data_IF_086809776655
#
_entry.id   IF_086809776655
#
_cell.length_a   1.000
_cell.length_b   1.000
_cell.length_c   1.000
_cell.angle_alpha   90.00
_cell.angle_beta   90.00
_cell.angle_gamma   90.00
#
_symmetry.space_group_name_H-M   'P 1'
#
loop_
_entity.id
_entity.type
_entity.pdbx_description
1 polymer ?
#
# COMPACT_ATOMS: atom_id res chain seq x y z
N UNK A 1 20.93 10.07 -22.21
CA UNK A 1 22.58 10.83 -21.09
C UNK A 1 21.70 10.65 -20.15
N UNK A 2 23.07 10.16 -19.27
CA UNK A 2 22.92 9.42 -17.72
C UNK A 2 22.73 10.77 -16.77
N UNK A 3 21.39 11.45 -16.52
CA UNK A 3 21.73 12.82 -15.54
C UNK A 3 22.39 11.93 -14.44
N UNK A 4 23.17 12.16 -13.66
CA UNK A 4 23.84 11.34 -12.60
C UNK A 4 22.71 12.19 -11.66
N UNK A 5 22.61 11.38 -10.37
CA UNK A 5 21.95 12.11 -9.19
C UNK A 5 23.10 12.97 -8.85
N UNK A 6 22.32 14.17 -8.25
CA UNK A 6 23.37 15.44 -7.64
C UNK A 6 23.90 14.38 -6.11
N UNK A 7 23.47 13.98 -5.81
CA UNK A 7 23.64 12.86 -4.42
C UNK A 7 24.49 11.89 -4.80
N UNK A 8 25.12 11.79 -4.80
CA UNK A 8 26.73 10.95 -4.70
C UNK A 8 26.60 9.57 -4.20
N UNK A 9 25.63 9.93 -2.45
CA UNK A 9 25.47 8.83 -1.40
C UNK A 9 24.57 7.76 -2.21
N UNK A 10 23.86 8.17 -3.62
CA UNK A 10 23.09 7.01 -3.73
C UNK A 10 23.43 6.71 -5.18
N UNK A 11 24.58 6.98 -5.84
CA UNK A 11 24.90 6.65 -6.87
C UNK A 11 24.81 5.31 -7.30
N UNK A 12 25.89 4.44 -6.02
CA UNK A 12 25.58 2.93 -6.61
C UNK A 12 24.57 2.59 -6.17
N UNK A 13 24.12 2.48 -5.24
CA UNK A 13 22.50 2.15 -5.47
C UNK A 13 21.23 2.17 -6.39
N UNK A 14 21.61 3.46 -6.88
CA UNK A 14 20.71 3.55 -8.03
C UNK A 14 21.26 2.77 -9.40
N UNK A 15 22.44 2.08 -9.75
CA UNK A 15 23.03 1.48 -10.39
C UNK A 15 22.61 0.64 -10.20
N UNK A 16 22.72 0.12 -8.80
CA UNK A 16 21.53 -1.66 -8.49
C UNK A 16 20.37 -1.34 -8.89
N UNK A 17 19.59 -0.54 -8.49
CA UNK A 17 17.79 -0.36 -9.01
C UNK A 17 17.85 -0.83 -10.33
N UNK A 18 18.48 0.40 -10.82
CA UNK A 18 18.52 0.39 -12.53
C UNK A 18 18.68 -1.24 -13.14
N UNK A 19 19.73 -1.71 -12.58
CA UNK A 19 19.81 -3.38 -12.72
C UNK A 19 19.08 -4.37 -12.55
N UNK A 20 17.95 -3.98 -11.37
CA UNK A 20 16.61 -4.48 -11.48
C UNK A 20 15.60 -4.11 -12.02
N UNK A 21 15.54 -3.09 -12.32
CA UNK A 21 14.22 -2.69 -13.05
C UNK A 21 14.39 -3.25 -14.47
N UNK A 22 15.30 -3.43 -14.92
CA UNK A 22 15.67 -3.90 -16.59
C UNK A 22 15.17 -5.09 -16.32
N UNK A 23 14.97 -6.48 -15.27
CA UNK A 23 14.59 -7.39 -15.37
C UNK A 23 12.99 -7.51 -14.45
N UNK A 24 12.10 -6.99 -14.51
CA UNK A 24 11.08 -6.61 -14.40
C UNK A 24 9.81 -7.06 -15.36
N UNK A 25 8.97 -7.99 -15.18
CA UNK A 25 8.27 -8.47 -15.89
C UNK A 25 7.83 -7.53 -16.84
N UNK A 26 7.67 -8.00 -18.47
CA UNK A 26 7.26 -6.69 -19.14
C UNK A 26 5.85 -7.27 -19.63
N UNK A 27 5.17 -6.57 -20.27
CA UNK A 27 3.73 -6.72 -20.52
C UNK A 27 3.78 -8.36 -21.75
N UNK A 28 4.70 -8.91 -22.14
CA UNK A 28 5.12 -9.86 -22.52
C UNK A 28 4.95 -11.04 -22.21
N UNK A 29 5.47 -11.17 -20.84
CA UNK A 29 5.74 -11.84 -19.72
C UNK A 29 3.90 -12.33 -19.03
N UNK A 30 3.28 -10.92 -19.03
CA UNK A 30 1.86 -11.23 -18.40
C UNK A 30 0.80 -11.97 -19.40
N UNK A 31 0.72 -11.33 -20.80
CA UNK A 31 -0.07 -11.75 -21.49
C UNK A 31 0.74 -13.26 -22.05
N UNK A 32 1.48 -14.05 -21.88
CA UNK A 32 2.03 -15.66 -21.61
C UNK A 32 1.49 -16.15 -20.38
N UNK A 33 1.76 -15.59 -19.58
CA UNK A 33 0.84 -15.55 -18.31
C UNK A 33 -0.34 -16.39 -18.79
N UNK A 34 -1.14 -15.51 -18.61
CA UNK A 34 -2.76 -15.58 -18.68
C UNK A 34 -3.14 -16.21 -20.06
N UNK A 35 -2.40 -16.46 -21.11
CA UNK A 35 -3.06 -17.32 -22.22
C UNK A 35 -2.40 -19.00 -22.01
N UNK A 36 -1.48 -19.69 -20.79
CA UNK A 36 -1.43 -20.45 -20.43
C UNK A 36 -2.01 -21.08 -18.98
N UNK A 37 -1.50 -22.17 -18.70
CA UNK A 37 -1.50 -23.27 -17.66
C UNK A 37 -0.30 -23.03 -16.48
N UNK A 38 -0.87 -23.39 -15.10
CA UNK A 38 0.18 -22.98 -13.96
C UNK A 38 1.61 -24.10 -14.25
N UNK A 39 1.32 -24.90 -14.90
CA UNK A 39 2.50 -26.22 -15.32
C UNK A 39 3.74 -25.36 -16.29
N UNK A 40 3.37 -24.68 -17.06
CA UNK A 40 4.29 -23.65 -18.07
C UNK A 40 5.14 -22.65 -17.58
N UNK A 41 4.07 -21.57 -16.26
CA UNK A 41 4.76 -20.88 -15.34
C UNK A 41 6.08 -20.84 -15.18
N UNK A 42 6.58 -22.24 -14.79
CA UNK A 42 8.08 -21.91 -14.63
C UNK A 42 8.69 -21.92 -16.30
N UNK A 43 8.39 -22.01 -16.99
CA UNK A 43 9.14 -22.04 -18.51
C UNK A 43 8.89 -20.64 -18.85
N UNK A 44 7.85 -20.00 -18.51
CA UNK A 44 7.62 -18.23 -18.57
C UNK A 44 8.23 -17.24 -18.37
N UNK A 45 8.73 -18.12 -16.90
CA UNK A 45 9.40 -17.05 -15.93
C UNK A 45 10.96 -17.05 -15.86
N UNK A 46 11.58 -17.85 -16.90
CA UNK A 46 13.10 -18.62 -16.97
C UNK A 46 13.75 -17.77 -17.06
N UNK A 47 13.54 -16.63 -17.81
CA UNK A 47 14.36 -15.25 -17.78
C UNK A 47 14.21 -14.50 -16.23
N UNK A 48 13.17 -14.41 -15.50
CA UNK A 48 13.06 -13.73 -14.61
C UNK A 48 14.02 -13.83 -13.00
N UNK A 49 13.90 -12.92 -12.14
CA UNK A 49 14.42 -13.41 -11.34
C UNK A 49 13.75 -14.46 -10.25
N UNK A 50 12.59 -14.73 -10.43
CA UNK A 50 11.78 -15.78 -9.92
C UNK A 50 12.04 -17.44 -9.79
N UNK A 51 13.19 -17.27 -10.17
CA UNK A 51 13.38 -19.02 -11.06
C UNK A 51 14.90 -19.37 -10.24
N UNK A 52 14.96 -20.78 -9.38
CA UNK A 52 15.58 -21.23 -8.67
C UNK A 52 14.96 -21.50 -7.60
N UNK A 53 14.20 -21.79 -7.37
CA UNK A 53 13.59 -21.77 -5.38
C UNK A 53 12.50 -23.05 -5.88
N UNK A 54 12.11 -23.41 -5.17
CA UNK A 54 11.50 -24.93 -4.88
C UNK A 54 10.02 -24.83 -5.27
N UNK A 55 9.36 -23.19 -5.30
CA UNK A 55 8.47 -23.01 -6.59
C UNK A 55 8.31 -21.78 -6.69
N UNK A 56 7.68 -20.94 -7.29
CA UNK A 56 7.52 -19.99 -7.80
C UNK A 56 7.04 -18.83 -6.85
N UNK A 57 6.48 -19.64 -6.00
CA UNK A 57 5.37 -18.69 -5.07
C UNK A 57 6.77 -18.15 -3.54
N UNK A 58 7.92 -19.36 -3.53
CA UNK A 58 9.10 -19.74 -2.56
C UNK A 58 9.65 -18.04 -3.51
N UNK A 59 9.91 -18.49 -5.28
CA UNK A 59 10.88 -17.63 -5.49
C UNK A 59 10.34 -15.51 -5.45
N UNK A 60 9.35 -15.57 -5.44
CA UNK A 60 8.35 -14.20 -5.27
C UNK A 60 8.84 -13.72 -3.64
N UNK A 61 8.57 -14.14 -2.56
CA UNK A 61 9.10 -14.41 -1.25
C UNK A 61 10.53 -14.09 -0.97
N UNK A 62 11.46 -14.52 -2.27
CA UNK A 62 12.25 -14.37 -1.38
C UNK A 62 13.30 -13.18 -2.66
N UNK A 63 12.60 -12.72 -3.26
CA UNK A 63 12.69 -11.69 -4.20
C UNK A 63 12.14 -10.47 -3.62
N UNK A 64 10.83 -10.18 -2.94
CA UNK A 64 10.98 -9.58 -2.07
C UNK A 64 11.31 -9.13 -0.85
N UNK A 65 11.52 -10.10 -0.26
CA UNK A 65 12.68 -9.78 0.84
C UNK A 65 13.65 -9.19 0.36
N UNK A 66 14.27 -10.08 -0.35
CA UNK A 66 16.07 -9.19 -1.10
C UNK A 66 15.36 -7.41 -1.20
N UNK A 67 14.34 -7.51 -1.78
CA UNK A 67 14.01 -5.90 -1.70
C UNK A 67 14.28 -5.20 -0.56
N UNK A 68 13.20 -5.66 0.20
CA UNK A 68 12.86 -5.38 1.43
C UNK A 68 14.80 -5.14 2.18
N UNK A 69 15.22 -6.31 1.97
CA UNK A 69 16.94 -5.75 2.53
C UNK A 69 17.87 -4.76 2.13
N UNK A 70 17.33 -4.63 0.65
CA UNK A 70 18.27 -3.60 -0.21
C UNK A 70 17.44 -2.49 0.49
N UNK A 71 16.74 -2.28 0.47
CA UNK A 71 15.98 -1.30 0.96
C UNK A 71 16.48 -0.57 2.75
N UNK A 72 16.19 -1.32 3.38
CA UNK A 72 16.54 -1.02 4.35
C UNK A 72 18.37 -1.04 4.63
N UNK A 73 19.08 -1.70 4.22
CA UNK A 73 20.62 -1.74 4.10
C UNK A 73 21.08 -0.08 3.16
N UNK A 74 20.38 0.42 2.24
CA UNK A 74 21.00 1.62 1.79
C UNK A 74 19.95 2.66 1.85
N UNK A 75 18.96 2.89 2.67
CA UNK A 75 18.38 4.05 2.66
C UNK A 75 18.81 4.94 3.47
N UNK A 76 19.47 5.73 3.70
CA UNK A 76 20.25 6.50 4.71
C UNK A 76 19.18 7.27 5.78
N UNK A 77 17.71 7.59 5.12
CA UNK A 77 16.64 8.27 6.04
C UNK A 77 15.62 7.35 6.63
N UNK A 78 15.92 7.57 7.64
CA UNK A 78 15.01 6.10 8.43
C UNK A 78 13.70 7.03 8.09
N UNK A 79 13.22 8.28 8.46
CA UNK A 79 11.64 9.00 7.69
C UNK A 79 11.46 8.43 6.64
N UNK A 80 12.06 8.14 5.50
CA UNK A 80 11.85 7.09 4.59
C UNK A 80 11.67 5.99 4.49
N UNK A 81 12.60 5.04 5.68
CA UNK A 81 12.58 3.26 5.98
C UNK A 81 10.93 3.43 6.74
N UNK A 82 9.94 4.31 6.89
CA UNK A 82 9.07 4.50 8.26
C UNK A 82 7.63 3.94 6.98
N UNK A 83 7.96 4.70 5.49
CA UNK A 83 7.19 4.77 4.46
C UNK A 83 7.21 3.27 3.86
N UNK A 84 7.95 2.14 4.17
CA UNK A 84 7.55 0.95 4.09
C UNK A 84 7.00 -0.25 5.37
N UNK A 85 7.82 0.11 6.46
CA UNK A 85 7.64 -0.18 7.60
C UNK A 85 5.99 -0.18 8.21
N UNK A 86 5.98 0.92 8.13
CA UNK A 86 4.72 1.49 9.22
C UNK A 86 3.36 0.80 8.49
N UNK A 87 2.92 1.00 7.06
CA UNK A 87 2.02 0.25 5.93
C UNK A 87 2.09 -1.48 6.41
N UNK A 88 3.21 -1.79 6.22
CA UNK A 88 3.15 -3.26 6.64
C UNK A 88 2.87 -3.90 8.11
N UNK A 89 3.03 -2.63 9.36
CA UNK A 89 2.52 -3.33 10.68
C UNK A 89 1.37 -2.75 10.43
N UNK A 90 0.69 -1.76 9.76
CA UNK A 90 -0.70 -1.65 9.93
C UNK A 90 -1.64 -2.85 9.45
N UNK A 91 -1.09 -3.36 8.17
CA UNK A 91 -1.54 -4.62 8.31
C UNK A 91 -1.63 -5.83 8.55
N UNK A 92 -0.30 -5.73 9.54
CA UNK A 92 -0.45 -6.75 10.78
C UNK A 92 -0.79 -6.55 12.15
N UNK A 93 -1.27 -5.27 12.36
CA UNK A 93 -2.26 -5.22 13.39
C UNK A 93 -3.59 -5.48 12.78
N UNK A 94 -3.84 -5.28 11.26
CA UNK A 94 -5.33 -5.47 11.20
C UNK A 94 -5.68 -6.94 11.08
N UNK A 95 -4.93 -7.59 10.86
CA UNK A 95 -4.67 -9.01 10.76
C UNK A 95 -5.17 -10.01 11.76
N UNK A 96 -3.97 -9.25 12.90
CA UNK A 96 -3.99 -10.01 14.59
C UNK A 96 -5.70 -9.67 14.81
N UNK A 97 -6.07 -8.57 14.67
CA UNK A 97 -7.37 -7.94 15.14
C UNK A 97 -8.33 -8.51 14.81
N UNK A 98 -8.34 -8.73 13.47
CA UNK A 98 -9.30 -9.60 12.44
C UNK A 98 -9.53 -11.03 13.07
N UNK A 99 -8.59 -11.68 13.79
CA UNK A 99 -8.19 -13.44 13.90
C UNK A 99 -7.67 -14.21 12.15
N UNK A 100 -7.03 -13.04 11.93
CA UNK A 100 -6.46 -13.51 10.70
C UNK A 100 -4.63 -14.36 10.71
N UNK A 101 -4.00 -15.38 9.76
CA UNK A 101 -3.18 -16.39 10.04
C UNK A 101 -1.88 -15.42 9.89
N UNK A 102 -1.08 -16.06 10.81
CA UNK A 102 0.58 -15.64 10.68
C UNK A 102 0.97 -15.84 9.45
N UNK A 103 0.44 -16.80 8.17
CA UNK A 103 0.94 -16.55 6.89
C UNK A 103 0.67 -15.20 6.29
N UNK A 104 -0.28 -14.55 6.64
CA UNK A 104 -0.50 -13.23 5.96
C UNK A 104 0.01 -12.08 6.64
N UNK A 105 1.29 -12.08 7.92
CA UNK A 105 1.88 -10.79 8.51
C UNK A 105 3.03 -11.09 7.89
N UNK A 106 3.42 -9.65 7.85
CA UNK A 106 4.76 -9.13 7.03
C UNK A 106 6.17 -9.20 8.21
N UNK A 107 7.10 -10.08 8.45
CA UNK A 107 8.11 -10.23 9.17
C UNK A 107 9.03 -9.01 9.40
N UNK A 108 8.67 -8.11 10.79
CA UNK A 108 9.07 -6.68 10.54
C UNK A 108 9.61 -6.81 11.92
N UNK A 109 10.81 -5.78 12.15
CA UNK A 109 11.62 -6.00 13.47
C UNK A 109 10.74 -5.03 14.73
N UNK A 110 10.02 -4.44 14.04
CA UNK A 110 9.11 -3.23 15.34
C UNK A 110 7.56 -3.50 15.58
N UNK A 111 6.66 -3.17 16.33
CA UNK A 111 5.62 -2.88 16.12
C UNK A 111 4.95 -1.13 17.26
N UNK A 112 6.13 -0.06 16.91
CA UNK A 112 6.11 1.29 16.76
C UNK A 112 4.65 1.68 16.40
N UNK A 113 3.84 1.39 15.52
CA UNK A 113 2.26 1.80 15.39
C UNK A 113 1.64 1.10 16.65
N UNK A 114 1.91 0.32 17.29
CA UNK A 114 0.73 -0.06 17.97
C UNK A 114 0.95 0.98 19.45
N UNK A 115 1.98 1.16 19.72
CA UNK A 115 2.19 2.73 20.77
C UNK A 115 1.35 3.83 20.30
N UNK A 116 0.98 4.06 19.13
CA UNK A 116 0.17 5.41 18.35
C UNK A 116 -0.94 5.30 19.69
N UNK A 117 -1.01 7.05 19.96
CA UNK A 117 -2.64 6.79 20.45
C UNK A 117 -3.46 6.20 19.84
N UNK A 118 -4.15 7.23 18.53
CA UNK A 118 -5.06 7.12 18.36
C UNK A 118 -5.09 5.40 17.41
N UNK A 119 -3.73 4.95 17.31
CA UNK A 119 -4.45 3.23 17.64
C UNK A 119 -4.32 2.46 18.67
N UNK A 120 -4.08 2.57 19.76
CA UNK A 120 -4.42 2.22 21.01
C UNK A 120 -5.85 2.60 21.06
N UNK A 121 -6.38 3.71 21.05
CA UNK A 121 -7.71 4.08 20.47
C UNK A 121 -8.56 3.45 19.90
N UNK A 122 -8.21 3.34 18.75
CA UNK A 122 -8.93 2.52 18.12
C UNK A 122 -9.31 0.70 17.97
N UNK A 123 -8.03 0.61 18.04
CA UNK A 123 -8.08 -1.27 18.96
C UNK A 123 -9.30 -0.91 20.42
N UNK A 124 -9.18 -0.39 21.14
CA UNK A 124 -10.29 -0.14 22.33
C UNK A 124 -11.44 -0.32 21.85
N UNK A 125 -11.39 0.93 20.95
CA UNK A 125 -13.13 1.08 20.02
C UNK A 125 -13.73 -0.43 19.31
N UNK A 126 -12.70 -1.13 18.82
CA UNK A 126 -13.17 -2.21 18.56
C UNK A 126 -13.18 -3.45 19.03
N UNK A 127 -13.14 -3.41 20.71
CA UNK A 127 -13.15 -4.51 21.28
C UNK A 127 -15.06 -4.16 21.84
N UNK A 128 -15.62 -3.14 21.47
CA UNK A 128 -17.05 -2.91 21.36
C UNK A 128 -17.77 -2.80 20.38
N UNK A 129 -17.17 -2.02 19.47
CA UNK A 129 -18.15 -2.22 18.06
C UNK A 129 -17.72 -3.37 16.90
N UNK A 130 -16.62 -4.35 16.92
CA UNK A 130 -16.61 -5.36 16.57
C UNK A 130 -16.20 -5.24 14.88
N UNK A 131 -16.80 -4.01 14.26
CA UNK A 131 -16.86 -3.76 13.09
C UNK A 131 -15.39 -3.71 12.06
N UNK A 132 -15.20 -4.88 11.33
CA UNK A 132 -13.64 -4.92 10.67
C UNK A 132 -13.64 -3.93 9.73
N UNK A 133 -14.47 -3.61 9.21
CA UNK A 133 -14.42 -2.35 8.12
C UNK A 133 -13.71 -0.89 9.10
N UNK A 134 -14.57 -0.93 9.49
CA UNK A 134 -14.17 0.79 10.67
C UNK A 134 -13.06 0.45 10.99
N UNK A 135 -12.53 -0.70 11.93
CA UNK A 135 -11.04 -0.67 12.13
C UNK A 135 -9.97 -0.61 11.73
N UNK A 136 -10.94 -1.13 9.94
CA UNK A 136 -9.16 -1.03 9.14
C UNK A 136 -9.15 0.62 7.97
N UNK A 137 -10.34 0.68 8.07
CA UNK A 137 -10.32 1.96 7.75
C UNK A 137 -9.48 3.08 8.72
N UNK A 138 -9.84 3.16 9.53
CA UNK A 138 -9.68 3.70 10.76
C UNK A 138 -8.08 3.93 11.20
N UNK A 139 -7.67 2.23 11.41
CA UNK A 139 -6.33 2.17 10.84
C UNK A 139 -5.67 2.66 9.51
N UNK A 140 -6.29 2.65 8.90
CA UNK A 140 -5.74 3.23 7.03
C UNK A 140 -5.23 4.89 7.43
N UNK A 141 -6.82 5.41 7.83
CA UNK A 141 -6.67 6.99 8.34
C UNK A 141 -5.54 7.05 9.04
N UNK A 142 -5.37 6.97 10.23
CA UNK A 142 -3.91 6.67 11.37
C UNK A 142 -3.32 7.01 10.17
N UNK A 143 -2.55 5.75 9.50
CA UNK A 143 -1.66 5.79 8.72
C UNK A 143 -1.16 6.31 7.62
N UNK A 144 -2.09 7.30 7.18
CA UNK A 144 -2.18 8.46 5.98
C UNK A 144 -2.02 9.90 6.97
N UNK A 145 -2.57 9.85 8.44
CA UNK A 145 -2.05 11.04 9.10
C UNK A 145 -0.76 11.09 9.27
N UNK A 146 0.14 9.94 9.16
CA UNK A 146 1.59 9.98 9.41
C UNK A 146 3.00 9.63 8.59
N UNK A 147 1.91 9.00 7.46
CA UNK A 147 2.73 9.33 6.18
C UNK A 147 2.44 10.56 5.69
N UNK A 148 1.23 11.52 5.87
CA UNK A 148 1.54 12.94 5.12
C UNK A 148 2.16 13.52 6.25
N UNK A 149 2.36 14.03 7.53
CA UNK A 149 2.78 14.56 8.63
C UNK A 149 4.51 14.33 7.78
N UNK A 150 5.10 13.24 7.54
CA UNK A 150 6.52 12.97 7.77
C UNK A 150 6.82 13.33 5.55
N UNK A 151 5.85 13.07 5.02
CA UNK A 151 6.22 13.47 4.00
C UNK A 151 6.41 14.53 3.58
N UNK A 152 5.05 15.45 3.80
CA UNK A 152 5.16 17.15 3.72
C UNK A 152 6.50 17.75 3.11
N UNK A 153 7.43 17.36 3.77
CA UNK A 153 8.77 18.34 3.41
C UNK A 153 9.76 17.20 1.97
N UNK A 154 9.39 16.73 1.07
CA UNK A 154 9.76 16.23 0.20
C UNK A 154 8.83 15.97 -0.81
N UNK A 155 8.21 16.66 -2.34
CA UNK A 155 7.68 16.95 -3.34
C UNK A 155 7.12 15.87 -3.87
N UNK A 156 8.01 14.80 -4.25
CA UNK A 156 7.93 13.70 -4.64
C UNK A 156 6.74 12.45 -3.73
N UNK A 157 7.35 12.33 -2.28
CA UNK A 157 6.22 11.34 -1.44
C UNK A 157 5.13 12.63 -1.41
N UNK A 158 4.95 13.79 -1.05
CA UNK A 158 4.00 14.49 -1.09
C UNK A 158 3.12 14.16 -1.84
N UNK A 159 3.35 13.98 -3.74
CA UNK A 159 2.47 14.02 -4.60
C UNK A 159 2.19 12.54 -4.61
N UNK A 160 2.94 11.55 -4.20
CA UNK A 160 2.90 10.07 -4.23
C UNK A 160 1.76 9.59 -3.16
N UNK A 161 1.71 9.96 -1.87
CA UNK A 161 0.88 9.40 -1.04
C UNK A 161 -0.66 10.20 -1.20
N UNK A 162 -0.56 11.24 -2.09
CA UNK A 162 -1.72 12.27 -2.19
C UNK A 162 -2.45 11.26 -2.87
N UNK A 163 -2.02 10.49 -3.81
CA UNK A 163 -2.88 9.92 -4.84
C UNK A 163 -2.82 8.55 -3.91
N UNK A 164 -2.30 8.37 -3.31
CA UNK A 164 -2.55 6.79 -2.10
C UNK A 164 -3.00 7.28 -1.25
N UNK A 165 -3.76 8.71 -0.63
CA UNK A 165 -4.85 8.66 0.19
C UNK A 165 -5.95 8.99 -0.69
N UNK A 166 -5.94 9.66 -2.18
CA UNK A 166 -7.37 9.72 -2.96
C UNK A 166 -7.44 8.35 -2.98
N UNK A 167 -7.11 7.03 -3.48
CA UNK A 167 -7.41 5.75 -3.76
C UNK A 167 -8.02 5.04 -2.37
N UNK A 168 -7.60 5.53 -1.46
CA UNK A 168 -7.96 5.37 -0.39
C UNK A 168 -9.31 5.44 0.39
N UNK A 169 -9.55 6.97 -0.32
CA UNK A 169 -10.81 7.32 -0.08
C UNK A 169 -12.21 6.66 -1.72
N UNK A 170 -11.42 6.62 -2.75
CA UNK A 170 -12.18 5.71 -3.30
C UNK A 170 -12.76 4.56 -3.03
N UNK A 171 -11.95 3.79 -2.66
CA UNK A 171 -11.53 2.07 -2.18
C UNK A 171 -12.74 2.19 -1.02
N UNK A 172 -12.61 3.19 0.25
CA UNK A 172 -13.54 3.52 1.12
C UNK A 172 -15.28 3.63 0.83
N UNK A 173 -14.94 4.67 0.31
CA UNK A 173 -16.70 5.47 -0.82
C UNK A 173 -17.53 4.18 -1.21
N UNK A 174 -16.63 2.81 -2.43
CA UNK A 174 -17.38 2.28 -2.81
C UNK A 174 -18.15 1.40 -1.42
N UNK A 175 -17.03 1.07 -0.50
CA UNK A 175 -17.47 0.20 0.97
C UNK A 175 -18.84 1.01 1.27
N UNK A 176 -18.35 1.98 1.58
CA UNK A 176 -19.34 2.83 2.89
C UNK A 176 -21.04 2.75 1.73
N UNK A 177 -20.82 2.84 0.64
CA UNK A 177 -22.56 3.13 0.07
C UNK A 177 -23.13 1.34 0.40
N UNK A 178 -22.27 0.57 0.89
CA UNK A 178 -23.08 -0.47 1.24
C UNK A 178 -23.61 -0.72 2.02
N UNK A 179 -23.21 0.15 3.40
CA UNK A 179 -24.23 0.31 4.91
C UNK A 179 -25.16 1.26 4.42
N UNK A 180 -26.54 0.80 5.57
CA UNK A 180 -27.23 1.75 5.60
C UNK A 180 -27.60 3.28 6.10
N UNK A 181 -26.31 3.49 6.45
CA UNK A 181 -26.19 4.93 7.11
C UNK A 181 -24.47 5.05 6.21
N UNK A 182 -24.75 5.21 4.95
CA UNK A 182 -23.51 5.42 4.59
C UNK A 182 -22.79 6.21 4.17
N UNK A 183 -23.76 7.89 4.48
CA UNK A 183 -23.15 9.08 4.57
C UNK A 183 -22.29 9.21 6.02
N UNK A 184 -22.67 8.87 7.06
CA UNK A 184 -22.28 8.75 8.56
C UNK A 184 -20.79 7.76 8.75
N UNK A 185 -21.15 6.77 7.77
CA UNK A 185 -19.88 5.97 7.96
C UNK A 185 -19.06 6.17 7.00
N UNK A 186 -19.21 7.03 6.02
CA UNK A 186 -17.95 7.45 4.63
C UNK A 186 -17.46 8.82 5.76
N UNK A 187 -18.06 9.43 6.39
CA UNK A 187 -17.66 11.02 7.20
C UNK A 187 -16.36 10.15 8.34
N UNK A 188 -16.76 9.01 8.69
CA UNK A 188 -15.76 8.59 9.42
C UNK A 188 -14.71 8.18 9.19
N UNK A 189 -14.68 7.54 8.30
CA UNK A 189 -13.56 6.60 7.26
C UNK A 189 -12.58 8.04 6.37
N UNK A 190 -13.28 9.19 5.72
CA UNK A 190 -12.43 9.88 5.40
C UNK A 190 -11.25 10.55 5.45
N UNK A 191 -10.31 10.37 4.75
CA UNK A 191 -9.11 10.73 4.96
C UNK A 191 -8.96 12.40 4.30
N UNK A 192 -8.62 13.27 4.99
CA UNK A 192 -8.33 15.00 4.72
C UNK A 192 -7.10 15.40 4.09
N UNK A 193 -6.35 14.26 3.73
CA UNK A 193 -4.90 14.42 3.32
C UNK A 193 -5.12 14.28 1.93
N UNK A 194 -5.84 14.05 0.92
CA UNK A 194 -5.90 13.27 -0.61
C UNK A 194 -5.79 14.94 -1.27
N UNK A 195 -6.16 14.59 -2.83
CA UNK A 195 -6.37 15.83 -3.45
C UNK A 195 -7.99 15.33 -3.77
N UNK A 196 -8.84 15.03 -3.89
CA UNK A 196 -10.08 14.89 -3.96
C UNK A 196 -10.99 15.45 -2.59
N UNK A 197 -11.54 16.44 -2.57
CA UNK A 197 -12.70 16.82 -1.79
C UNK A 197 -13.58 15.72 -1.23
N UNK A 198 -14.05 15.69 0.11
CA UNK A 198 -14.66 15.30 0.36
C UNK A 198 -16.56 15.26 -0.24
N UNK A 199 -16.87 16.19 -0.37
CA UNK A 199 -18.04 16.68 -1.31
C UNK A 199 -18.26 15.78 -2.44
N UNK A 200 -17.17 15.70 -3.30
CA UNK A 200 -17.18 14.66 -4.76
C UNK A 200 -17.70 13.46 -4.56
N UNK A 201 -17.50 12.58 -3.26
CA UNK A 201 -17.65 11.83 -2.64
C UNK A 201 -19.29 11.61 -1.60
N UNK A 202 -19.59 12.50 -1.30
CA UNK A 202 -20.88 12.78 -0.47
C UNK A 202 -21.77 12.66 -1.19
N UNK A 203 -21.63 13.82 -2.46
CA UNK A 203 -22.95 13.86 -3.26
C UNK A 203 -23.17 12.79 -4.00
N UNK A 204 -22.07 12.17 -3.99
CA UNK A 204 -22.20 10.68 -5.19
C UNK A 204 -22.60 9.44 -4.61
N UNK A 205 -22.74 9.44 -2.70
CA UNK A 205 -23.16 8.12 -2.34
C UNK A 205 -24.07 7.12 -2.91
N UNK A 206 -24.91 8.10 -3.18
CA UNK A 206 -26.34 7.57 -3.71
C UNK A 206 -26.68 7.45 -4.87
N UNK A 207 -25.82 7.92 -5.99
CA UNK A 207 -25.47 7.93 -7.32
C UNK A 207 -25.58 6.81 -8.04
N UNK A 208 -26.89 6.10 -8.99
CA UNK A 208 -25.58 5.23 -9.42
C UNK A 208 -24.41 4.83 -10.23
N UNK A 209 -24.01 3.89 -10.26
CA UNK A 209 -22.58 3.39 -11.13
C UNK A 209 -22.46 4.36 -12.40
N UNK A 210 -23.69 4.46 -13.26
CA UNK A 210 -23.85 4.45 -14.34
C UNK A 210 -23.79 6.62 -14.82
N UNK A 211 -23.73 6.81 -13.43
CA UNK A 211 -24.11 8.33 -13.31
C UNK A 211 -23.13 9.30 -12.49
N UNK A 212 -22.01 8.32 -11.68
CA UNK A 212 -21.21 8.40 -11.11
C UNK A 212 -19.87 9.66 -11.86
N UNK A 213 -19.87 10.81 -11.27
CA UNK A 213 -18.47 11.60 -12.01
C UNK A 213 -19.51 12.20 -13.33
N UNK A 214 -20.30 12.62 -13.39
CA UNK A 214 -20.29 13.17 -14.51
C UNK A 214 -19.89 14.63 -14.53
N UNK A 215 -18.23 14.45 -14.83
CA UNK A 215 -17.66 16.02 -15.42
C UNK A 215 -18.63 16.30 -16.59
N UNK A 216 -19.12 17.21 -15.81
CA UNK A 216 -19.44 18.65 -17.09
C UNK A 216 -18.67 18.96 -17.64
N UNK A 217 -17.74 18.42 -18.73
CA UNK A 217 -17.04 18.68 -19.48
C UNK A 217 -17.25 20.25 -20.07
#
# INVERSE_FOLDING_TARGET
>A
MITGTDDTRYAYVNGIIRAREARLLTKSHFDRLIASTLSNFATILSDSPYIGHEDVTAGFDLEENQIGDLFRKYCQHSEIQQYIDWPQQIHNIKVKLKGGSDSLLYAQPGTEIEDWPETIEEIERFTVDKDPFILSANLDKILCKYLYQTARTMPFFKGYFQIYFDLENIRSFFRARHFENARETFNQVFIEYGSLGREIFVDNLTSGYDVLVKISL
#
